data_IF_659559668373
#
_entry.id   IF_659559668373
#
_cell.length_a   1.000
_cell.length_b   1.000
_cell.length_c   1.000
_cell.angle_alpha   90.00
_cell.angle_beta   90.00
_cell.angle_gamma   90.00
#
_symmetry.space_group_name_H-M   'P 1'
#
loop_
_entity.id
_entity.type
_entity.pdbx_description
1 polymer ?
#
# COMPACT_ATOMS: atom_id res chain seq x y z
N UNK A 1 -0.82 6.34 8.08
CA UNK A 1 0.46 4.95 7.94
C UNK A 1 1.77 5.15 8.11
N UNK A 2 2.11 6.96 8.59
CA UNK A 2 3.42 7.25 9.23
C UNK A 2 3.84 6.24 10.16
N UNK A 3 2.95 5.90 11.33
CA UNK A 3 3.42 4.91 12.12
C UNK A 3 3.42 4.06 12.15
N UNK A 4 3.38 2.64 10.78
CA UNK A 4 3.54 1.51 10.43
C UNK A 4 5.18 1.12 10.63
N UNK A 5 5.57 0.29 11.92
CA UNK A 5 6.59 -0.31 11.32
C UNK A 5 7.84 -0.78 10.32
N UNK A 6 6.90 -0.99 9.20
CA UNK A 6 7.35 -1.54 8.43
C UNK A 6 7.71 -0.64 7.27
N UNK A 7 6.69 0.64 7.49
CA UNK A 7 7.08 1.79 6.66
C UNK A 7 8.59 2.52 6.64
N UNK A 8 8.89 2.39 5.58
CA UNK A 8 10.50 2.30 4.92
C UNK A 8 10.14 3.81 4.38
N UNK A 9 9.28 5.00 4.05
CA UNK A 9 9.21 6.14 3.97
C UNK A 9 7.92 6.58 2.90
N UNK A 10 7.73 7.83 3.19
CA UNK A 10 6.78 8.68 2.02
C UNK A 10 7.74 9.38 1.37
N UNK A 11 7.38 9.51 0.13
CA UNK A 11 7.51 10.93 -0.90
C UNK A 11 6.58 11.75 -1.29
N UNK A 12 6.04 12.77 -0.97
CA UNK A 12 5.09 13.62 -1.28
C UNK A 12 5.44 14.63 -1.80
N UNK A 13 6.75 15.26 -2.24
CA UNK A 13 7.01 16.43 -3.19
C UNK A 13 7.96 15.53 -4.48
N UNK A 14 7.88 15.15 -5.28
CA UNK A 14 8.73 14.68 -6.21
C UNK A 14 9.37 16.22 -7.49
N UNK A 15 10.37 16.18 -6.39
CA UNK A 15 11.02 17.54 -7.34
C UNK A 15 12.38 16.03 -7.63
N UNK A 16 13.29 16.56 -8.97
CA UNK A 16 13.66 15.74 -10.16
C UNK A 16 14.96 15.31 -9.25
N UNK A 17 15.70 15.82 -8.04
CA UNK A 17 16.60 15.18 -7.23
C UNK A 17 16.43 13.99 -6.42
N UNK A 18 14.70 14.49 -6.13
CA UNK A 18 14.28 13.44 -4.91
C UNK A 18 13.99 11.93 -5.62
N UNK A 19 13.41 11.96 -6.88
CA UNK A 19 12.73 11.07 -7.79
C UNK A 19 14.52 10.33 -7.99
N UNK A 20 15.58 10.65 -9.11
CA UNK A 20 16.75 10.11 -8.99
C UNK A 20 17.21 9.85 -7.91
N UNK A 21 17.16 10.05 -6.57
CA UNK A 21 17.57 9.38 -5.49
C UNK A 21 16.83 8.24 -4.96
N UNK A 22 15.55 7.98 -5.50
CA UNK A 22 14.76 6.77 -4.97
C UNK A 22 14.87 6.08 -6.07
N UNK A 23 14.74 6.13 -7.35
CA UNK A 23 15.33 5.28 -8.23
C UNK A 23 16.82 4.77 -8.14
N UNK A 24 18.02 5.50 -7.81
CA UNK A 24 18.92 4.92 -7.08
C UNK A 24 18.67 4.03 -5.81
N UNK A 25 18.00 4.30 -5.19
CA UNK A 25 17.91 3.36 -4.03
C UNK A 25 17.33 2.24 -4.10
N UNK A 26 15.96 2.03 -5.14
CA UNK A 26 15.44 1.00 -5.49
C UNK A 26 16.24 -0.29 -6.38
N UNK A 27 17.03 0.70 -7.18
CA UNK A 27 17.60 -0.10 -8.17
C UNK A 27 18.76 -0.75 -7.56
N UNK A 28 19.43 0.01 -6.51
CA UNK A 28 20.42 -0.69 -4.83
C UNK A 28 19.87 -2.00 -4.08
N UNK A 29 18.68 -1.46 -4.13
CA UNK A 29 17.82 -2.94 -3.51
C UNK A 29 17.81 -3.96 -4.45
N UNK A 30 17.15 -3.59 -5.70
CA UNK A 30 17.03 -5.10 -6.51
C UNK A 30 18.25 -5.84 -6.56
N UNK A 31 19.79 -4.61 -6.93
CA UNK A 31 20.85 -5.56 -7.47
C UNK A 31 21.26 -6.50 -6.09
N UNK A 32 20.98 -5.55 -4.00
CA UNK A 32 21.31 -6.40 -3.37
C UNK A 32 20.30 -7.87 -3.13
N UNK A 33 19.29 -7.80 -3.64
CA UNK A 33 18.46 -9.00 -3.84
C UNK A 33 18.95 -10.12 -4.56
N UNK A 34 19.41 -9.38 -5.95
CA UNK A 34 19.72 -10.09 -6.32
C UNK A 34 21.07 -10.91 -6.73
N UNK A 35 21.76 -10.51 -5.95
CA UNK A 35 23.25 -10.51 -5.38
C UNK A 35 22.98 -11.59 -3.98
N UNK A 36 21.96 -11.44 -3.34
CA UNK A 36 21.48 -12.37 -2.10
C UNK A 36 21.41 -14.00 -2.70
N UNK A 37 20.34 -13.59 -3.94
CA UNK A 37 20.08 -14.58 -4.65
C UNK A 37 21.37 -15.50 -4.87
N UNK A 38 22.08 -15.28 -6.42
CA UNK A 38 23.63 -15.81 -6.30
C UNK A 38 23.90 -16.26 -5.44
N UNK A 39 24.01 -15.82 -3.99
CA UNK A 39 24.64 -16.36 -3.07
C UNK A 39 24.37 -17.78 -2.69
N UNK A 40 22.39 -17.30 -2.41
CA UNK A 40 22.11 -18.78 -1.95
C UNK A 40 21.50 -19.33 -2.84
N UNK A 41 21.67 -19.10 -4.41
CA UNK A 41 21.56 -20.28 -5.49
C UNK A 41 19.82 -20.60 -5.55
N UNK A 42 18.98 -19.52 -5.25
CA UNK A 42 18.20 -19.66 -5.24
C UNK A 42 17.33 -18.56 -6.55
N UNK A 43 16.32 -18.59 -7.31
CA UNK A 43 15.52 -17.48 -8.32
C UNK A 43 14.25 -17.23 -7.89
N UNK A 44 14.13 -17.35 -6.66
CA UNK A 44 12.46 -16.43 -6.27
C UNK A 44 12.29 -16.34 -4.81
N UNK A 45 12.13 -15.10 -3.97
CA UNK A 45 11.39 -14.96 -3.19
C UNK A 45 11.06 -16.06 -2.11
N UNK A 46 10.10 -16.23 -1.91
CA UNK A 46 9.90 -17.85 -1.63
C UNK A 46 11.02 -18.88 -0.91
N UNK A 47 11.78 -18.87 -2.19
CA UNK A 47 12.63 -19.79 -1.97
C UNK A 47 13.97 -19.48 -1.11
N UNK A 48 13.83 -18.26 -1.00
CA UNK A 48 15.19 -17.30 -0.28
C UNK A 48 14.53 -17.67 1.32
N UNK A 49 13.01 -17.36 1.20
CA UNK A 49 12.29 -17.02 2.55
C UNK A 49 12.06 -18.07 3.60
N UNK A 50 12.22 -19.06 2.71
CA UNK A 50 12.47 -20.68 3.31
C UNK A 50 13.78 -20.91 3.98
N UNK A 51 15.17 -20.38 2.97
CA UNK A 51 15.97 -20.55 3.29
C UNK A 51 16.17 -19.79 5.08
N UNK A 52 15.58 -18.55 4.91
CA UNK A 52 15.98 -18.05 6.11
C UNK A 52 15.21 -18.65 7.11
N UNK A 53 13.69 -19.20 7.09
CA UNK A 53 13.51 -19.54 7.82
C UNK A 53 14.02 -21.18 8.59
N UNK A 54 14.74 -21.69 7.79
CA UNK A 54 15.74 -22.78 8.12
C UNK A 54 16.90 -22.55 8.60
N UNK A 55 17.24 -21.64 9.04
CA UNK A 55 18.02 -20.87 9.61
C UNK A 55 19.96 -20.88 8.53
N UNK A 56 19.24 -21.13 7.13
CA UNK A 56 20.47 -20.96 6.14
C UNK A 56 20.62 -19.69 5.62
N UNK A 57 20.06 -19.07 5.80
CA UNK A 57 20.23 -17.19 5.90
C UNK A 57 20.27 -16.89 7.04
N UNK A 58 20.85 -15.57 6.56
CA UNK A 58 20.93 -15.10 8.30
C UNK A 58 19.67 -13.44 7.99
N UNK A 59 20.33 -12.86 7.11
CA UNK A 59 19.40 -11.99 6.77
C UNK A 59 17.91 -11.91 6.34
N UNK A 60 16.63 -11.18 6.72
CA UNK A 60 15.62 -11.21 6.43
C UNK A 60 14.70 -10.60 4.93
N UNK A 61 14.34 -10.97 4.27
CA UNK A 61 13.85 -10.42 3.17
C UNK A 61 12.83 -10.19 2.98
N UNK A 62 12.10 -9.40 3.25
CA UNK A 62 10.33 -9.03 2.97
C UNK A 62 10.40 -8.96 2.07
N UNK A 63 9.05 -8.51 0.99
CA UNK A 63 8.34 -8.17 -0.12
C UNK A 63 8.53 -6.79 0.26
N UNK A 64 8.80 -5.95 -1.14
CA UNK A 64 8.69 -4.45 -0.86
C UNK A 64 7.96 -4.20 -2.13
N UNK A 65 6.96 -3.52 -1.41
CA UNK A 65 5.86 -2.49 -2.12
C UNK A 65 5.89 -1.00 -2.72
N UNK A 66 5.83 -0.53 -4.00
CA UNK A 66 5.79 0.35 -4.19
C UNK A 66 4.87 0.70 -4.77
N UNK A 67 4.37 2.41 -3.98
CA UNK A 67 2.71 2.92 -4.20
C UNK A 67 2.79 3.81 -4.70
N UNK A 68 2.32 4.41 -5.47
CA UNK A 68 2.36 5.92 -6.28
C UNK A 68 0.82 6.01 -6.41
N UNK A 69 0.14 7.05 -5.59
CA UNK A 69 -0.85 7.20 -5.41
C UNK A 69 -1.68 8.20 -6.53
N UNK A 70 -1.01 8.92 -7.47
CA UNK A 70 -1.49 9.60 -8.97
C UNK A 70 -0.52 9.50 -9.71
N UNK A 71 0.29 8.26 -10.35
CA UNK A 71 1.25 8.20 -10.96
C UNK A 71 1.01 9.02 -12.68
N UNK A 72 -0.50 9.25 -12.59
CA UNK A 72 -0.59 10.10 -13.92
C UNK A 72 0.19 11.67 -14.02
N UNK A 73 0.01 12.31 -12.73
CA UNK A 73 0.66 13.53 -12.54
C UNK A 73 2.43 13.29 -12.74
N UNK A 74 2.63 12.07 -12.03
CA UNK A 74 4.16 11.51 -12.10
C UNK A 74 4.74 11.38 -13.64
N UNK A 75 3.84 10.37 -14.05
CA UNK A 75 4.20 10.26 -15.29
C UNK A 75 4.72 11.95 -16.45
N UNK A 76 3.31 13.05 -15.78
CA UNK A 76 3.23 13.72 -16.82
C UNK A 76 5.00 14.71 -16.30
N UNK A 77 5.00 15.15 -15.41
CA UNK A 77 6.45 15.65 -14.78
C UNK A 77 7.67 14.72 -14.72
N UNK A 78 7.82 13.42 -14.77
CA UNK A 78 8.84 12.80 -14.98
C UNK A 78 8.95 11.12 -15.10
N UNK A 79 8.11 11.50 -17.07
CA UNK A 79 8.45 10.08 -17.68
C UNK A 79 9.31 9.01 -17.77
N UNK A 80 10.26 9.38 -17.36
CA UNK A 80 11.83 8.49 -17.43
C UNK A 80 11.93 7.80 -16.23
N UNK A 81 11.46 8.85 -14.97
CA UNK A 81 10.54 7.45 -13.75
C UNK A 81 10.04 6.55 -13.64
N UNK A 82 8.89 6.72 -14.77
CA UNK A 82 7.95 5.51 -14.71
C UNK A 82 8.19 4.99 -15.55
N UNK A 83 8.94 4.94 -16.53
CA UNK A 83 9.53 4.16 -17.38
C UNK A 83 10.37 2.86 -17.00
N UNK A 84 11.54 3.77 -15.76
CA UNK A 84 12.43 2.69 -14.95
C UNK A 84 11.69 2.42 -14.04
N UNK A 85 10.42 2.89 -13.14
CA UNK A 85 9.94 2.08 -11.90
C UNK A 85 9.15 1.08 -12.60
N UNK A 86 8.51 1.03 -13.88
CA UNK A 86 8.29 -0.20 -14.72
C UNK A 86 9.07 -1.19 -14.75
N UNK A 87 9.64 -0.93 -15.52
CA UNK A 87 10.75 -1.64 -15.69
C UNK A 87 11.51 -2.59 -14.28
N UNK A 88 11.57 -2.03 -13.34
CA UNK A 88 12.30 -2.65 -12.31
C UNK A 88 10.87 -3.73 -11.20
N UNK A 89 9.64 -2.89 -11.78
CA UNK A 89 8.76 -3.76 -11.05
C UNK A 89 8.57 -5.41 -12.05
N UNK A 90 8.85 -5.28 -13.73
CA UNK A 90 8.78 -5.95 -13.95
C UNK A 90 10.14 -7.07 -13.75
N UNK A 91 11.36 -6.68 -13.58
CA UNK A 91 12.16 -7.72 -13.09
C UNK A 91 12.43 -8.56 -11.48
N UNK A 92 11.44 -7.07 -10.81
CA UNK A 92 11.37 -7.16 -9.33
C UNK A 92 10.42 -8.30 -8.98
N UNK A 93 9.58 -8.72 -9.76
CA UNK A 93 8.65 -9.97 -9.22
C UNK A 93 9.24 -10.80 -8.68
N UNK A 94 10.33 -11.89 -9.10
CA UNK A 94 10.68 -12.84 -8.92
C UNK A 94 11.42 -12.84 -7.55
N UNK A 95 12.39 -10.78 -7.33
CA UNK A 95 12.84 -10.44 -6.09
C UNK A 95 12.13 -10.35 -5.23
N UNK A 96 10.58 -10.23 -5.31
CA UNK A 96 9.67 -10.03 -4.20
C UNK A 96 9.14 -8.41 -4.30
N UNK A 97 9.00 -7.75 -5.14
CA UNK A 97 9.15 -6.18 -5.97
C UNK A 97 8.05 -6.15 -6.22
N UNK A 98 7.04 -5.15 -5.70
CA UNK A 98 5.64 -5.24 -6.34
C UNK A 98 5.30 -3.50 -6.28
N UNK A 99 5.24 -3.15 -7.45
CA UNK A 99 4.27 -1.99 -7.60
C UNK A 99 2.59 -1.60 -8.03
N UNK A 100 1.98 -0.72 -7.21
CA UNK A 100 1.12 -0.58 -7.13
C UNK A 100 0.71 0.92 -7.83
N UNK A 101 0.21 1.11 -9.00
CA UNK A 101 -0.17 2.53 -9.35
C UNK A 101 -1.42 2.71 -9.38
N UNK A 102 -1.94 3.88 -8.48
CA UNK A 102 -3.61 4.26 -8.72
C UNK A 102 -3.36 5.51 -9.32
N UNK A 103 -4.39 6.00 -10.20
CA UNK A 103 -4.56 7.33 -10.69
C UNK A 103 -6.33 7.23 -10.59
N UNK A 104 -6.62 8.50 -10.42
CA UNK A 104 -8.15 9.03 -10.91
C UNK A 104 -8.36 9.37 -12.49
N UNK A 105 -7.71 9.16 -13.43
CA UNK A 105 -7.65 9.00 -14.82
C UNK A 105 -6.47 7.97 -15.87
N UNK A 106 -7.41 6.82 -16.10
CA UNK A 106 -6.46 5.78 -16.89
C UNK A 106 -6.51 6.24 -17.94
N UNK A 107 -7.56 6.94 -18.72
CA UNK A 107 -7.20 7.15 -20.16
C UNK A 107 -6.18 7.55 -20.66
N UNK A 108 -5.18 7.77 -21.55
CA UNK A 108 -4.07 8.25 -22.13
C UNK A 108 -2.92 8.44 -21.07
N UNK A 109 -3.17 7.89 -20.09
CA UNK A 109 -1.84 8.02 -19.00
C UNK A 109 -1.49 6.31 -19.01
N UNK A 110 -2.22 5.28 -19.22
CA UNK A 110 -1.31 3.82 -19.25
C UNK A 110 -1.41 3.61 -20.39
N UNK A 111 -0.31 3.10 -20.49
CA UNK A 111 0.59 2.86 -22.14
C UNK A 111 0.15 1.00 -22.00
N UNK A 112 0.84 0.56 -23.24
CA UNK A 112 0.62 -1.07 -23.34
C UNK A 112 1.80 -1.83 -22.58
N UNK A 113 2.92 -0.88 -22.01
CA UNK A 113 3.95 -1.36 -21.28
C UNK A 113 3.25 -1.54 -20.11
N UNK A 114 2.46 -0.90 -19.37
CA UNK A 114 1.85 -0.67 -18.00
C UNK A 114 1.09 -1.80 -18.05
N UNK A 115 -0.27 -1.96 -19.25
CA UNK A 115 -1.20 -3.44 -19.60
C UNK A 115 -0.68 -4.20 -19.70
N UNK A 116 0.28 -4.40 -19.78
CA UNK A 116 0.86 -6.20 -20.60
C UNK A 116 1.61 -6.64 -19.18
N UNK A 117 2.37 -5.56 -17.97
CA UNK A 117 2.81 -5.98 -17.12
C UNK A 117 1.93 -6.04 -15.84
N UNK A 118 0.71 -5.36 -16.19
CA UNK A 118 -0.46 -5.12 -14.68
C UNK A 118 -1.26 -6.21 -14.64
N UNK A 119 -1.48 -7.57 -14.18
CA UNK A 119 -2.21 -8.65 -14.28
C UNK A 119 -3.06 -8.45 -13.31
N UNK A 120 -2.39 -7.72 -12.41
CA UNK A 120 -4.55 -7.55 -11.51
C UNK A 120 -5.12 -5.92 -11.34
N UNK A 121 -6.13 -5.43 -11.70
CA UNK A 121 -6.95 -4.37 -12.27
C UNK A 121 -8.00 -4.45 -11.36
N UNK A 122 -7.78 -3.10 -10.30
CA UNK A 122 -8.97 -2.96 -9.47
C UNK A 122 -9.46 -1.69 -9.82
N UNK A 123 -10.80 -1.56 -10.11
CA UNK A 123 -11.26 -0.38 -10.85
C UNK A 123 -12.66 0.04 -9.85
N UNK A 124 -12.31 0.79 -9.02
CA UNK A 124 -13.77 1.70 -8.27
C UNK A 124 -14.50 2.58 -9.11
N UNK A 125 -15.56 3.32 -8.95
CA UNK A 125 -16.01 3.86 -9.81
C UNK A 125 -15.11 5.10 -10.59
N UNK A 126 -15.62 4.77 -12.09
CA UNK A 126 -14.70 6.07 -12.83
C UNK A 126 -16.23 7.02 -13.34
N UNK A 127 -15.61 8.49 -13.72
CA UNK A 127 -16.65 8.91 -13.99
C UNK A 127 -17.49 8.64 -15.44
N UNK A 128 -16.39 8.25 -16.69
CA UNK A 128 -17.19 8.24 -17.97
C UNK A 128 -16.81 6.34 -18.38
N UNK A 129 -17.88 5.96 -19.07
CA UNK A 129 -17.49 4.71 -19.93
C UNK A 129 -16.47 4.27 -20.52
N UNK A 130 -15.16 5.40 -21.04
CA UNK A 130 -13.87 5.57 -21.59
C UNK A 130 -12.71 4.84 -20.99
N UNK A 131 -12.83 5.80 -19.60
CA UNK A 131 -12.12 5.01 -18.65
C UNK A 131 -12.28 3.80 -18.32
N UNK A 132 -13.62 3.43 -18.00
CA UNK A 132 -14.04 1.80 -17.81
C UNK A 132 -13.41 0.95 -18.58
N UNK A 133 -13.71 1.13 -19.81
CA UNK A 133 -13.59 0.58 -20.94
C UNK A 133 -12.17 0.28 -21.47
N UNK A 134 -11.13 1.31 -21.19
CA UNK A 134 -9.96 1.12 -20.71
C UNK A 134 -9.54 0.52 -19.92
N UNK A 135 -9.33 0.47 -18.67
CA UNK A 135 -8.82 -0.39 -17.77
C UNK A 135 -9.21 -1.72 -17.68
N UNK A 136 -10.75 -1.73 -17.97
CA UNK A 136 -11.53 -3.15 -17.86
C UNK A 136 -11.97 -3.82 -19.07
N UNK A 137 -12.14 -3.72 -20.16
CA UNK A 137 -12.94 -3.46 -21.07
C UNK A 137 -14.02 -4.08 -21.43
N UNK A 138 -14.79 -3.32 -20.31
CA UNK A 138 -16.63 -3.01 -20.09
C UNK A 138 -17.06 -1.96 -19.64
N UNK A 139 -17.84 -1.72 -19.53
CA UNK A 139 -18.53 -0.38 -18.76
C UNK A 139 -18.96 -0.11 -17.57
N UNK A 140 -18.69 -1.33 -17.00
CA UNK A 140 -19.58 -1.83 -15.69
C UNK A 140 -18.81 -0.89 -14.40
N UNK A 141 -17.22 -0.39 -14.17
CA UNK A 141 -16.78 0.53 -13.22
C UNK A 141 -17.45 2.26 -13.74
N UNK A 142 -17.70 2.40 -14.44
CA UNK A 142 -18.99 3.60 -14.83
C UNK A 142 -20.13 3.59 -14.36
N UNK A 143 -20.90 2.19 -14.20
CA UNK A 143 -22.18 1.73 -13.79
C UNK A 143 -22.18 1.82 -12.43
N UNK A 144 -21.04 1.90 -11.28
CA UNK A 144 -21.27 1.63 -9.97
C UNK A 144 -21.45 2.92 -9.33
N UNK A 145 -22.71 2.75 -8.11
CA UNK A 145 -23.36 3.60 -7.82
C UNK A 145 -22.84 3.68 -6.30
N UNK A 146 -22.88 2.44 -5.38
CA UNK A 146 -22.17 2.38 -3.76
C UNK A 146 -20.93 3.05 -4.33
N UNK A 147 -20.60 3.84 -3.07
CA UNK A 147 -19.54 4.41 -2.12
C UNK A 147 -18.71 3.00 -1.86
N UNK A 148 -17.27 2.84 -2.88
CA UNK A 148 -16.34 1.86 -1.69
C UNK A 148 -16.79 0.43 -2.58
N UNK A 149 -17.70 0.42 -3.82
CA UNK A 149 -17.60 -0.69 -4.84
C UNK A 149 -16.89 -0.59 -6.09
N UNK A 150 -16.17 -1.75 -5.52
CA UNK A 150 -15.27 -1.63 -7.11
C UNK A 150 -15.28 -3.03 -7.92
N UNK A 151 -14.77 -3.21 -8.94
CA UNK A 151 -14.33 -4.40 -9.88
C UNK A 151 -12.82 -4.95 -9.41
N UNK A 152 -12.93 -6.10 -9.47
CA UNK A 152 -11.31 -6.61 -9.38
C UNK A 152 -11.19 -7.61 -10.42
N UNK A 153 -10.63 -7.60 -11.17
CA UNK A 153 -9.84 -8.16 -12.24
C UNK A 153 -8.53 -8.63 -12.61
N UNK A 154 -8.30 -9.80 -12.92
CA UNK A 154 -7.10 -10.47 -12.73
C UNK A 154 -7.09 -11.50 -14.43
N UNK A 155 -5.91 -10.98 -14.93
CA UNK A 155 -5.45 -11.35 -16.21
C UNK A 155 -7.12 -11.21 -17.13
N UNK A 156 -6.96 -12.31 -18.40
CA UNK A 156 -7.51 -11.81 -19.20
C UNK A 156 -9.23 -12.16 -19.00
N UNK A 157 -10.03 -11.54 -17.44
CA UNK A 157 -11.07 -12.64 -16.94
C UNK A 157 -10.91 -13.50 -16.21
N UNK A 158 -9.84 -14.14 -15.86
CA UNK A 158 -9.95 -15.56 -14.78
C UNK A 158 -10.37 -15.34 -13.44
N UNK A 159 -10.22 -14.08 -13.14
CA UNK A 159 -11.13 -13.64 -12.18
C UNK A 159 -11.76 -12.08 -12.54
N UNK A 160 -12.93 -11.77 -12.56
CA UNK A 160 -13.97 -10.66 -12.58
C UNK A 160 -14.88 -10.54 -11.84
N UNK A 161 -14.63 -9.99 -10.64
CA UNK A 161 -15.44 -9.89 -9.71
C UNK A 161 -15.59 -8.45 -9.17
N UNK A 162 -17.32 -7.75 -8.59
CA UNK A 162 -17.65 -6.88 -7.85
C UNK A 162 -17.68 -7.08 -6.13
N UNK A 163 -17.07 -6.45 -5.93
CA UNK A 163 -17.04 -6.31 -4.24
C UNK A 163 -17.30 -5.09 -3.52
N UNK A 164 -17.61 -5.07 -2.37
CA UNK A 164 -17.33 -4.17 -1.63
C UNK A 164 -16.11 -4.01 -0.48
N UNK A 165 -15.66 -2.57 -0.93
CA UNK A 165 -14.07 -2.53 0.10
C UNK A 165 -15.03 -2.34 1.66
N UNK A 166 -13.90 -2.93 2.53
CA UNK A 166 -14.09 -1.90 4.03
C UNK A 166 -14.16 -0.98 4.00
N UNK A 167 -13.92 0.20 4.94
CA UNK A 167 -14.18 1.59 5.05
C UNK A 167 -12.84 1.80 6.37
N UNK A 168 -11.52 1.87 6.26
CA UNK A 168 -10.87 1.99 6.99
C UNK A 168 -10.99 3.34 8.29
N UNK A 169 -11.88 3.96 7.63
CA UNK A 169 -12.05 5.25 8.65
C UNK A 169 -13.17 5.05 9.28
N UNK A 170 -14.07 3.98 9.49
CA UNK A 170 -15.14 3.74 10.28
C UNK A 170 -14.26 3.24 11.96
N UNK A 171 -15.42 3.80 13.24
CA UNK A 171 -15.02 3.88 14.23
C UNK A 171 -14.67 2.34 14.67
N UNK A 172 -13.75 2.38 15.58
CA UNK A 172 -12.94 1.13 16.02
C UNK A 172 -14.49 0.71 17.27
N UNK A 173 -15.04 -0.19 17.02
CA UNK A 173 -16.37 -0.88 18.10
C UNK A 173 -15.75 -2.28 18.57
N UNK A 174 -14.64 -2.13 19.39
CA UNK A 174 -14.93 -3.79 19.89
C UNK A 174 -15.98 -3.99 20.19
N UNK A 175 -16.23 -5.62 20.27
CA UNK A 175 -17.30 -5.99 20.93
C UNK A 175 -18.38 -5.54 21.68
N UNK A 176 -19.32 -5.20 20.82
CA UNK A 176 -20.15 -4.75 22.24
C UNK A 176 -20.52 -5.02 23.61
N UNK A 177 -20.43 -6.14 23.47
CA UNK A 177 -20.97 -7.22 24.27
C UNK A 177 -19.49 -7.31 25.37
N UNK A 178 -18.04 -7.38 25.00
CA UNK A 178 -16.78 -7.26 26.10
C UNK A 178 -17.43 -5.28 26.85
N UNK A 179 -17.62 -4.90 26.23
CA UNK A 179 -17.94 -3.49 26.98
C UNK A 179 -19.29 -3.44 27.82
N UNK A 180 -20.01 -3.99 27.71
CA UNK A 180 -21.46 -4.34 28.93
C UNK A 180 -22.43 -3.28 27.78
N UNK A 181 -22.21 -2.96 26.85
CA UNK A 181 -23.12 -2.08 26.41
C UNK A 181 -24.05 -2.71 25.59
N UNK A 182 -25.75 -3.06 25.80
CA UNK A 182 -26.59 -3.47 25.52
C UNK A 182 -27.06 -2.97 24.00
N UNK A 183 -27.20 -3.00 22.73
CA UNK A 183 -27.43 -2.57 22.04
C UNK A 183 -29.43 -2.71 21.99
N UNK A 184 -29.73 -1.23 22.45
CA UNK A 184 -31.15 -1.12 22.77
C UNK A 184 -31.49 -0.59 21.09
N UNK A 185 -30.96 -0.32 20.32
CA UNK A 185 -31.46 0.35 18.99
C UNK A 185 -32.50 -0.67 18.21
N UNK A 186 -33.88 -0.29 18.19
CA UNK A 186 -34.97 -1.16 17.33
C UNK A 186 -34.86 -0.39 16.18
N UNK A 187 -35.05 -1.21 14.95
CA UNK A 187 -35.17 -0.71 13.78
C UNK A 187 -36.20 -1.17 12.90
N UNK A 188 -37.12 -0.43 12.40
CA UNK A 188 -37.92 -0.45 12.02
C UNK A 188 -37.46 -1.11 9.98
N UNK A 189 -38.27 -1.68 9.25
CA UNK A 189 -38.13 -1.76 7.86
C UNK A 189 -38.94 -1.63 6.90
N UNK A 190 -38.32 -0.46 6.37
CA UNK A 190 -39.46 0.48 5.15
C UNK A 190 -40.08 -0.53 4.51
N UNK A 191 -41.12 0.05 3.50
CA UNK A 191 -41.47 -0.51 2.20
C UNK A 191 -40.54 -1.28 1.49
N UNK A 192 -39.42 -0.25 1.15
CA UNK A 192 -37.85 -0.33 0.54
C UNK A 192 -36.97 -1.70 0.91
N UNK A 193 -37.54 -1.79 2.52
CA UNK A 193 -36.57 -2.81 3.10
C UNK A 193 -35.33 -2.54 3.55
N UNK A 194 -35.41 -0.82 3.90
CA UNK A 194 -34.22 -0.18 4.52
C UNK A 194 -34.29 -0.14 5.96
N UNK A 195 -33.31 -0.10 6.77
CA UNK A 195 -33.34 -0.16 7.90
C UNK A 195 -33.61 1.15 8.31
N UNK A 196 -34.65 1.63 9.06
CA UNK A 196 -34.96 3.21 9.73
C UNK A 196 -34.77 2.40 11.52
N UNK A 197 -33.86 3.70 12.02
CA UNK A 197 -33.73 3.51 13.42
C UNK A 197 -35.16 4.29 14.28
N UNK A 198 -35.98 3.64 14.53
CA UNK A 198 -37.07 3.99 15.33
C UNK A 198 -36.91 4.29 16.41
N UNK A 199 -36.02 4.13 17.51
CA UNK A 199 -35.53 4.56 18.82
C UNK A 199 -34.28 5.64 18.69
N UNK A 200 -34.16 6.76 19.30
CA UNK A 200 -33.07 7.53 19.54
C UNK A 200 -32.03 6.39 20.63
N UNK A 201 -30.91 6.08 21.06
CA UNK A 201 -30.39 5.55 21.58
C UNK A 201 -29.76 6.84 22.49
N UNK A 202 -30.92 6.63 23.63
CA UNK A 202 -30.33 8.09 24.76
C UNK A 202 -29.17 7.24 25.63
N UNK A 203 -28.63 6.28 25.84
CA UNK A 203 -27.87 5.19 26.84
C UNK A 203 -26.52 5.90 26.87
N UNK A 204 -25.94 7.06 25.73
CA UNK A 204 -24.99 7.63 25.70
C UNK A 204 -25.27 9.02 26.67
N UNK A 205 -25.92 9.86 26.48
CA UNK A 205 -26.51 10.58 26.94
C UNK A 205 -25.73 11.25 28.40
N UNK A 206 -25.64 10.03 29.51
CA UNK A 206 -25.17 10.66 30.65
C UNK A 206 -23.88 9.67 30.87
N UNK A 207 -23.11 9.70 29.47
CA UNK A 207 -21.20 9.73 28.97
C UNK A 207 -21.48 10.74 28.90
N UNK A 208 -21.83 12.00 28.76
CA UNK A 208 -21.09 13.01 28.06
C UNK A 208 -20.05 13.70 28.34
N UNK A 209 -19.57 12.85 29.73
CA UNK A 209 -18.20 13.89 29.99
C UNK A 209 -17.27 13.59 29.76
N UNK A 210 -16.88 12.17 29.19
CA UNK A 210 -15.85 11.71 28.42
C UNK A 210 -15.72 11.18 26.98
N UNK A 211 -15.99 12.30 25.91
CA UNK A 211 -16.11 11.59 24.79
C UNK A 211 -14.86 11.27 24.74
N UNK A 212 -14.24 10.50 24.73
CA UNK A 212 -12.93 9.52 24.31
C UNK A 212 -12.80 9.50 22.62
N UNK A 213 -12.30 10.05 22.13
CA UNK A 213 -11.94 10.10 20.82
C UNK A 213 -12.14 8.51 20.57
N UNK A 214 -13.16 7.90 19.92
CA UNK A 214 -13.17 6.75 19.82
C UNK A 214 -11.82 6.51 18.41
N UNK A 215 -11.08 5.81 18.15
CA UNK A 215 -9.94 5.40 16.98
C UNK A 215 -10.59 4.48 16.07
N UNK A 216 -10.29 5.04 14.88
CA UNK A 216 -10.68 4.60 13.71
C UNK A 216 -10.40 3.19 13.36
N UNK A 217 -10.88 2.49 13.04
CA UNK A 217 -10.51 0.73 12.24
C UNK A 217 -8.95 0.92 12.42
N UNK A 218 -8.83 2.07 11.15
CA UNK A 218 -6.67 2.28 11.36
C UNK A 218 -6.24 2.25 12.01
N UNK A 219 -6.62 3.36 13.06
CA UNK A 219 -5.36 3.42 13.68
C UNK A 219 -5.48 2.03 14.99
N UNK A 220 -6.91 1.48 14.70
CA UNK A 220 -6.63 0.18 15.92
C UNK A 220 -5.61 -0.76 15.20
N UNK A 221 -5.51 -1.04 13.75
CA UNK A 221 -5.26 -1.70 13.24
C UNK A 221 -3.27 -1.51 13.54
N UNK A 222 -2.89 -0.32 12.80
CA UNK A 222 -1.47 0.39 13.19
C UNK A 222 -1.34 0.06 14.47
N UNK A 223 -1.61 0.72 15.74
CA UNK A 223 -1.87 0.35 17.20
C UNK A 223 -1.15 -0.80 17.18
N UNK A 224 -2.28 -1.75 17.25
CA UNK A 224 -1.82 -3.71 17.20
C UNK A 224 -0.80 -3.93 16.35
N UNK A 225 -0.50 -3.35 15.10
CA UNK A 225 0.66 -3.88 14.31
C UNK A 225 1.99 -3.93 15.48
N UNK A 226 1.70 -2.41 15.90
CA UNK A 226 3.12 -2.18 16.44
C UNK A 226 3.48 -2.40 17.98
N UNK A 227 2.22 -2.69 18.69
CA UNK A 227 2.38 -3.57 20.05
C UNK A 227 2.97 -5.22 19.41
N UNK A 228 2.58 -5.71 18.39
CA UNK A 228 2.95 -6.94 18.14
C UNK A 228 4.47 -7.18 17.89
N UNK A 229 4.72 -6.08 17.11
CA UNK A 229 6.21 -5.70 16.69
C UNK A 229 7.33 -5.51 17.71
N UNK A 230 6.50 -4.62 18.51
CA UNK A 230 7.91 -4.40 19.92
C UNK A 230 7.36 -5.54 20.67
N UNK A 231 6.36 -6.36 21.15
CA UNK A 231 6.37 -7.40 21.76
C UNK A 231 6.90 -9.24 21.50
N UNK A 232 7.13 -8.94 20.08
CA UNK A 232 7.60 -10.06 19.25
C UNK A 232 9.16 -9.62 18.87
N UNK A 233 9.71 -8.17 19.62
CA UNK A 233 11.27 -7.51 19.53
C UNK A 233 11.50 -7.80 17.73
N UNK A 234 10.34 -7.68 16.88
CA UNK A 234 10.43 -7.53 15.62
C UNK A 234 11.87 -6.37 15.22
N UNK A 235 12.74 -6.78 14.30
CA UNK A 235 13.96 -5.92 14.27
C UNK A 235 13.66 -4.73 13.36
N UNK A 236 14.05 -3.57 13.55
CA UNK A 236 13.37 -2.90 12.20
C UNK A 236 14.09 -2.81 10.54
N UNK A 237 13.09 -2.97 9.87
CA UNK A 237 13.71 -3.58 8.78
C UNK A 237 14.69 -2.25 8.19
N UNK A 238 15.73 -2.39 7.42
CA UNK A 238 16.87 -1.73 7.19
C UNK A 238 16.14 -1.24 5.54
N UNK A 239 16.38 0.47 6.35
CA UNK A 239 15.89 1.45 4.97
C UNK A 239 16.75 1.67 3.49
N UNK A 240 16.71 1.57 2.72
CA UNK A 240 17.33 1.59 1.38
C UNK A 240 17.60 2.67 1.03
N UNK A 241 17.45 3.88 1.85
CA UNK A 241 17.76 4.83 1.15
C UNK A 241 18.59 5.80 2.17
N UNK A 242 20.15 6.16 2.25
CA UNK A 242 20.23 7.17 3.24
C UNK A 242 19.57 8.48 3.57
N UNK A 243 19.78 8.76 4.26
CA UNK A 243 19.02 10.23 5.05
C UNK A 243 19.79 11.28 3.78
N UNK A 244 18.52 12.41 3.56
CA UNK A 244 19.29 13.94 2.57
C UNK A 244 20.98 14.10 3.86
N UNK A 245 21.78 14.62 2.83
CA UNK A 245 23.46 15.20 3.25
C UNK A 245 22.64 16.64 3.76
N UNK A 246 23.58 16.73 5.32
CA UNK A 246 23.66 17.71 6.01
C UNK A 246 24.28 18.77 4.89
N UNK A 247 23.07 19.90 5.40
CA UNK A 247 23.44 21.45 4.90
C UNK A 247 25.60 22.07 4.98
N UNK A 248 25.52 21.69 5.83
CA UNK A 248 27.10 21.65 5.71
C UNK A 248 27.74 20.07 6.41
N UNK A 249 28.80 19.25 5.96
CA UNK A 249 29.44 18.44 6.62
C UNK A 249 31.17 18.20 6.46
N UNK A 250 31.44 17.82 7.78
CA UNK A 250 32.94 17.76 7.45
C UNK A 250 33.21 16.51 6.91
N UNK A 251 34.74 16.55 6.47
CA UNK A 251 35.36 15.60 5.52
C UNK A 251 35.94 14.34 6.10
N UNK A 252 35.55 14.39 7.31
CA UNK A 252 35.60 12.97 8.33
C UNK A 252 34.01 12.34 8.53
N UNK A 253 33.14 13.12 8.35
CA UNK A 253 31.72 12.73 7.92
C UNK A 253 31.02 12.18 6.44
N UNK A 254 32.12 12.51 5.20
CA UNK A 254 32.25 12.09 4.31
C UNK A 254 32.94 11.11 4.13
N UNK A 255 33.95 10.37 4.80
CA UNK A 255 35.06 9.33 4.80
C UNK A 255 34.10 7.84 4.51
N UNK A 256 33.18 8.06 5.79
CA UNK A 256 32.27 6.57 5.61
C UNK A 256 31.40 6.75 4.14
N UNK A 257 30.59 7.17 4.08
CA UNK A 257 29.77 7.96 2.50
C UNK A 257 30.19 7.41 1.20
N UNK A 258 31.77 8.14 1.40
CA UNK A 258 32.18 8.13 0.02
C UNK A 258 33.55 6.22 0.07
N UNK A 259 33.44 5.98 0.94
CA UNK A 259 33.59 4.31 0.73
C UNK A 259 32.42 3.23 1.02
N UNK A 260 31.53 3.57 1.08
CA UNK A 260 29.49 2.47 0.24
C UNK A 260 29.73 3.16 -1.14
N UNK A 261 30.27 4.43 -1.78
CA UNK A 261 30.33 4.59 -3.27
C UNK A 261 31.38 3.77 -4.15
N UNK A 262 31.94 3.08 -3.53
CA UNK A 262 33.34 1.90 -4.44
C UNK A 262 32.93 0.90 -3.95
N UNK A 263 31.88 0.04 -3.90
CA UNK A 263 31.33 -1.51 -3.73
C UNK A 263 30.73 -1.58 -4.88
#
# INVERSE_FOLDING_TARGET
FKNLPHLLGTITNLDGAQSMRALASINAEIHRRERLFREFEVNHINQYQKKFKNGEATEPLPHLFLISDEFAELKVNQPDFIKELVSIARVGRSLGVHLILATQKPSGVVDDQIWSNSRFKLALKVADRTDSMEMLKTPDAAEITQTGRAYLQVGNNEVYELFQSAWSGADYQPDKDELGIEDHTIYLINDLGQYEVLNQDLSGLDLAEDIKEVPTELEAIVSQIQLLTESQQIPPVPQPWLPPLKERMTLQELEPILSLIHI
#
